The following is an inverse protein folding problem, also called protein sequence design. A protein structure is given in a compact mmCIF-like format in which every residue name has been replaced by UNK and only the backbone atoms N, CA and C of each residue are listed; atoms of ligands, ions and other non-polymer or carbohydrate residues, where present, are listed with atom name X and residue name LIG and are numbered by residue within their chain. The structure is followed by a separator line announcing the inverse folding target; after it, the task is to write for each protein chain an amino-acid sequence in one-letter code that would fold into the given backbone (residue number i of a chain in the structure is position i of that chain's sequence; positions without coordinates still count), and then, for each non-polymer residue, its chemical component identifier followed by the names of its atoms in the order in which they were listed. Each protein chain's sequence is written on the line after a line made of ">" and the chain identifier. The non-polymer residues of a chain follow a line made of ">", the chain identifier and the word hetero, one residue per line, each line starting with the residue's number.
data_IF_118842737668
#
_entry.id   IF_118842737668
#
_cell.length_a   1.000
_cell.length_b   1.000
_cell.length_c   1.000
_cell.angle_alpha   90.00
_cell.angle_beta   90.00
_cell.angle_gamma   90.00
#
_symmetry.space_group_name_H-M   'P 1'
#
loop_
_entity.id
_entity.type
_entity.pdbx_description
1 polymer ?
#
# COMPACT_ATOMS: atom_id res chain seq x y z
N UNK A 1 -41.64 -11.73 22.13
CA UNK A 1 -42.15 -11.28 23.35
C UNK A 1 -40.65 -12.19 24.18
N UNK A 2 -39.69 -11.34 24.62
CA UNK A 2 -39.11 -11.14 25.73
C UNK A 2 -37.87 -12.84 25.89
N UNK A 3 -36.78 -12.50 25.34
CA UNK A 3 -35.34 -12.97 26.64
C UNK A 3 -35.22 -14.28 26.22
N UNK A 4 -34.27 -14.52 26.30
CA UNK A 4 -32.73 -14.87 27.30
C UNK A 4 -31.60 -15.52 26.41
N UNK A 5 -30.59 -14.37 26.43
CA UNK A 5 -29.00 -14.97 26.79
C UNK A 5 -28.63 -14.51 27.74
N UNK A 6 -27.56 -15.26 28.79
CA UNK A 6 -27.30 -15.13 29.96
C UNK A 6 -26.39 -14.19 30.32
N UNK A 7 -26.86 -13.26 31.06
CA UNK A 7 -25.94 -11.98 32.07
C UNK A 7 -25.10 -12.51 32.95
N UNK A 8 -23.77 -12.59 32.57
CA UNK A 8 -22.78 -12.82 33.45
C UNK A 8 -22.07 -11.38 33.97
N UNK A 9 -22.39 -10.92 34.19
CA UNK A 9 -21.48 -9.55 35.05
C UNK A 9 -19.94 -9.62 36.00
N UNK A 10 -19.22 -9.78 35.52
CA UNK A 10 -17.43 -10.25 36.27
C UNK A 10 -17.30 -9.13 36.91
N UNK A 11 -17.77 -9.05 38.34
CA UNK A 11 -16.96 -8.20 39.40
C UNK A 11 -15.93 -7.96 39.55
N UNK A 12 -15.31 -6.50 38.91
CA UNK A 12 -14.19 -5.72 39.52
C UNK A 12 -14.41 -5.50 41.26
N UNK A 13 -13.23 -5.67 41.76
CA UNK A 13 -13.72 -5.82 43.57
C UNK A 13 -13.17 -3.75 43.09
N UNK A 14 -13.65 -3.05 44.05
CA UNK A 14 -13.75 -1.64 44.60
C UNK A 14 -12.47 -1.47 45.41
N UNK A 15 -11.12 -0.47 44.78
CA UNK A 15 -10.34 -0.40 46.01
C UNK A 15 -9.83 0.84 45.75
N UNK A 16 -10.82 1.86 45.58
CA UNK A 16 -10.41 3.11 46.21
C UNK A 16 -11.51 4.43 46.85
N UNK A 17 -10.95 3.51 48.53
CA UNK A 17 -11.91 4.69 49.67
C UNK A 17 -10.45 5.83 49.55
N UNK A 18 -10.57 7.09 49.48
CA UNK A 18 -10.58 7.74 50.04
C UNK A 18 -10.15 7.97 51.66
N UNK A 19 -9.50 7.79 52.13
CA UNK A 19 -9.16 8.22 53.86
C UNK A 19 -8.32 8.93 54.22
N UNK A 20 -9.22 10.26 53.92
CA UNK A 20 -8.43 11.57 54.69
C UNK A 20 -8.15 11.29 56.38
N UNK A 21 -6.98 11.43 56.46
CA UNK A 21 -6.49 11.74 57.91
C UNK A 21 -4.96 11.11 57.96
N UNK A 22 -3.86 11.86 58.20
CA UNK A 22 -3.27 11.87 58.94
C UNK A 22 -2.27 13.25 58.67
N UNK A 23 -2.11 14.66 59.59
CA UNK A 23 -1.45 15.55 59.28
C UNK A 23 -0.98 15.14 60.87
N UNK A 24 0.83 15.23 60.37
CA UNK A 24 2.03 14.68 61.61
C UNK A 24 3.37 15.58 60.69
N UNK A 25 3.18 16.59 61.65
CA UNK A 25 4.76 17.10 61.32
C UNK A 25 5.56 16.44 62.28
N UNK A 26 6.84 16.84 61.22
CA UNK A 26 8.16 17.05 62.11
C UNK A 26 9.47 16.97 61.11
N UNK A 27 10.34 18.07 60.52
CA UNK A 27 11.54 18.16 60.34
C UNK A 27 12.17 16.90 59.75
N UNK A 28 12.94 17.14 59.19
CA UNK A 28 14.46 18.06 58.32
C UNK A 28 14.77 17.43 56.94
N UNK A 29 15.38 18.27 56.66
CA UNK A 29 16.53 18.42 56.13
C UNK A 29 16.93 17.61 54.50
N UNK A 30 16.87 18.42 53.53
CA UNK A 30 18.19 18.34 52.46
C UNK A 30 18.27 17.04 51.46
N UNK A 31 16.53 16.36 50.47
CA UNK A 31 17.21 15.27 50.13
C UNK A 31 16.27 15.84 48.98
N UNK A 32 14.78 16.45 48.86
CA UNK A 32 13.98 16.77 48.32
C UNK A 32 14.11 17.28 46.60
N UNK A 33 15.54 17.60 46.64
CA UNK A 33 15.31 18.70 46.05
C UNK A 33 16.10 17.56 44.47
N UNK A 34 17.04 16.32 44.42
CA UNK A 34 16.90 15.26 43.86
C UNK A 34 16.22 14.78 43.06
N UNK A 35 15.45 14.14 44.20
CA UNK A 35 14.18 13.35 43.63
C UNK A 35 13.27 14.22 42.28
N UNK A 36 12.78 15.27 42.27
CA UNK A 36 11.76 15.97 41.31
C UNK A 36 13.02 15.89 40.19
N UNK A 37 14.58 16.20 40.47
CA UNK A 37 15.17 16.22 38.84
C UNK A 37 14.75 15.25 38.32
N UNK A 38 14.85 13.84 38.91
CA UNK A 38 15.49 12.88 38.19
C UNK A 38 13.30 12.06 37.82
N UNK A 39 12.85 12.39 38.36
CA UNK A 39 11.09 12.37 38.00
C UNK A 39 10.90 13.63 36.61
N UNK A 40 11.16 14.37 36.51
CA UNK A 40 11.11 15.61 35.50
C UNK A 40 11.91 15.15 34.43
N UNK A 41 13.20 14.45 34.95
CA UNK A 41 14.03 14.16 33.49
C UNK A 41 13.73 12.92 32.72
N UNK A 42 12.54 11.75 34.10
CA UNK A 42 12.23 10.40 33.24
C UNK A 42 10.58 10.81 32.12
N UNK A 43 9.98 11.98 32.59
CA UNK A 43 9.08 12.47 32.18
C UNK A 43 9.36 13.56 31.12
N UNK A 44 10.41 14.32 31.40
CA UNK A 44 10.96 14.88 29.44
C UNK A 44 11.50 14.27 28.71
N UNK A 45 12.26 12.77 29.15
CA UNK A 45 12.22 11.69 28.21
C UNK A 45 11.40 11.09 27.31
N UNK A 46 10.67 10.43 28.41
CA UNK A 46 8.84 9.98 27.86
C UNK A 46 8.39 10.82 27.28
N UNK A 47 8.29 12.17 27.26
CA UNK A 47 7.70 12.90 26.62
C UNK A 47 8.04 13.11 25.26
N UNK A 48 9.75 13.34 25.32
CA UNK A 48 10.14 13.16 23.72
C UNK A 48 10.27 12.16 23.29
N UNK A 49 10.03 10.42 24.00
CA UNK A 49 9.86 9.29 23.24
C UNK A 49 8.49 9.39 22.47
N UNK A 50 7.04 10.26 23.49
CA UNK A 50 6.18 9.88 22.62
C UNK A 50 6.14 11.04 21.88
N UNK A 51 6.42 12.09 21.64
CA UNK A 51 6.52 12.40 21.13
C UNK A 51 7.53 12.50 19.43
N UNK A 52 8.40 12.25 19.49
CA UNK A 52 9.25 11.20 18.62
C UNK A 52 8.33 10.03 18.26
N UNK A 53 7.59 9.04 19.17
CA UNK A 53 6.47 7.90 18.62
C UNK A 53 5.71 8.62 18.02
N UNK A 54 4.73 9.64 18.30
CA UNK A 54 3.52 10.17 17.63
C UNK A 54 4.10 11.04 16.24
N UNK A 55 5.23 11.51 16.22
CA UNK A 55 5.84 12.16 14.98
C UNK A 55 6.31 10.66 14.01
N UNK A 56 6.52 9.65 14.60
CA UNK A 56 6.84 8.37 13.89
C UNK A 56 5.67 7.98 13.46
N UNK A 57 4.37 7.70 13.88
CA UNK A 57 3.52 7.51 13.36
C UNK A 57 2.49 8.33 12.51
N UNK A 58 2.64 9.57 12.62
CA UNK A 58 2.24 10.65 11.87
C UNK A 58 3.48 10.56 10.27
N UNK A 59 4.18 10.03 10.65
CA UNK A 59 5.60 10.04 9.05
C UNK A 59 5.75 8.83 8.44
N UNK A 60 4.95 7.60 9.54
CA UNK A 60 4.93 6.25 8.53
C UNK A 60 3.45 6.62 8.11
N UNK A 61 3.49 6.78 6.69
CA UNK A 61 2.72 6.33 5.31
C UNK A 61 3.14 5.20 5.08
N UNK A 62 2.39 4.14 6.07
CA UNK A 62 1.93 2.55 5.30
C UNK A 62 0.84 3.12 4.44
N UNK A 63 1.13 2.92 3.47
CA UNK A 63 1.04 2.33 1.89
C UNK A 63 -0.35 1.11 2.41
N UNK A 64 -1.49 1.67 2.11
CA UNK A 64 -2.17 0.79 2.90
C UNK A 64 -2.32 -0.31 1.74
N UNK A 65 -2.57 -1.51 2.20
CA UNK A 65 -2.56 -2.90 1.19
C UNK A 65 -3.33 -2.61 0.04
N UNK A 66 -4.19 -1.76 -0.53
CA UNK A 66 -5.00 -1.59 -1.31
C UNK A 66 -4.53 -0.32 -2.41
N UNK A 67 -3.60 0.62 -1.42
CA UNK A 67 -2.64 1.98 -2.31
C UNK A 67 -2.61 1.47 -3.82
N UNK A 68 -1.40 0.24 -4.06
CA UNK A 68 -1.31 -0.07 -5.47
C UNK A 68 -2.90 -0.39 -6.35
N UNK A 69 -3.59 -0.89 -5.90
CA UNK A 69 -4.81 -1.25 -6.57
C UNK A 69 -5.60 -0.04 -6.72
N UNK A 70 -5.87 0.87 -5.98
CA UNK A 70 -6.48 2.03 -5.76
C UNK A 70 -6.34 2.57 -7.04
N UNK A 71 -4.71 3.04 -7.21
CA UNK A 71 -3.96 3.87 -8.13
C UNK A 71 -4.62 3.37 -9.52
N UNK A 72 -4.23 2.12 -9.80
CA UNK A 72 -4.49 1.96 -10.91
C UNK A 72 -5.48 1.88 -11.33
N UNK A 73 -7.14 1.67 -10.24
CA UNK A 73 -8.38 1.13 -10.76
C UNK A 73 -8.72 3.11 -11.05
N UNK A 74 -8.46 4.45 -10.49
CA UNK A 74 -8.19 5.16 -10.81
C UNK A 74 -8.06 5.79 -12.29
N UNK A 75 -6.90 4.71 -12.85
CA UNK A 75 -6.19 5.16 -13.83
C UNK A 75 -7.09 4.24 -15.18
N UNK A 76 -7.78 3.43 -15.03
CA UNK A 76 -8.53 2.32 -15.87
C UNK A 76 -9.73 2.79 -15.58
N UNK A 77 -10.49 3.71 -14.75
CA UNK A 77 -11.35 4.40 -15.23
C UNK A 77 -11.67 5.71 -15.82
N UNK A 78 -10.57 6.50 -15.37
CA UNK A 78 -9.92 7.58 -16.73
C UNK A 78 -10.02 6.72 -18.24
N UNK A 79 -9.32 6.00 -18.35
CA UNK A 79 -9.23 5.30 -19.29
C UNK A 79 -10.96 5.00 -20.40
N UNK A 80 -11.78 4.51 -19.28
CA UNK A 80 -12.81 3.70 -19.54
C UNK A 80 -13.83 5.12 -19.78
N UNK A 81 -13.44 6.35 -19.06
CA UNK A 81 -14.00 7.39 -19.08
C UNK A 81 -13.67 7.97 -20.08
N UNK A 82 -12.60 7.94 -20.82
CA UNK A 82 -12.43 8.32 -22.60
C UNK A 82 -12.22 7.77 -23.36
N UNK A 83 -12.50 6.64 -24.01
CA UNK A 83 -12.58 5.18 -24.64
C UNK A 83 -13.78 4.47 -24.41
N UNK A 84 -14.60 4.98 -23.63
CA UNK A 84 -15.60 3.74 -23.27
C UNK A 84 -15.89 2.53 -22.44
N UNK A 85 -14.08 1.99 -22.85
CA UNK A 85 -13.89 0.60 -22.68
C UNK A 85 -12.04 0.76 -22.30
N UNK A 86 -11.86 -0.43 -21.40
CA UNK A 86 -10.30 -0.43 -21.47
C UNK A 86 -10.08 -2.28 -22.27
N UNK A 87 -8.89 -1.94 -22.20
CA UNK A 87 -8.51 -3.52 -22.68
C UNK A 87 -7.38 -4.31 -22.13
N UNK A 88 -6.57 -5.37 -22.48
CA UNK A 88 -5.35 -6.12 -21.51
C UNK A 88 -4.16 -5.16 -21.60
N UNK A 89 -4.03 -4.43 -22.64
CA UNK A 89 -2.75 -3.49 -23.36
C UNK A 89 -2.81 -2.60 -22.29
N UNK A 90 -4.18 -1.88 -21.93
CA UNK A 90 -4.37 -0.41 -20.75
C UNK A 90 -4.14 -0.97 -19.81
N UNK A 91 -4.30 -2.31 -19.42
CA UNK A 91 -4.29 -3.19 -17.74
C UNK A 91 -3.16 -3.08 -17.50
N UNK A 92 -1.90 -3.69 -18.55
CA UNK A 92 -0.83 -3.55 -18.49
C UNK A 92 -0.23 -2.43 -18.57
N UNK A 93 -0.30 -1.25 -19.18
CA UNK A 93 -0.06 -0.12 -18.90
C UNK A 93 -0.25 1.01 -17.73
N UNK A 94 -1.72 0.72 -17.66
CA UNK A 94 -1.93 1.14 -15.80
C UNK A 94 -0.90 0.68 -14.82
N UNK A 95 -0.79 -0.98 -14.83
CA UNK A 95 -0.52 -1.67 -13.79
C UNK A 95 1.44 -0.71 -13.80
N UNK A 96 1.89 -0.60 -15.24
CA UNK A 96 3.21 -0.19 -15.24
C UNK A 96 3.38 1.61 -14.54
N UNK A 97 2.04 2.26 -15.09
CA UNK A 97 2.52 3.83 -14.36
C UNK A 97 1.89 4.14 -12.89
N UNK A 98 0.86 3.11 -12.36
CA UNK A 98 0.56 2.68 -11.10
C UNK A 98 2.11 2.53 -10.07
N UNK A 99 2.66 1.98 -10.71
CA UNK A 99 4.11 1.35 -10.34
C UNK A 99 5.15 2.94 -9.80
N UNK A 100 4.74 3.55 -11.30
CA UNK A 100 6.56 4.72 -11.39
C UNK A 100 5.66 5.90 -10.60
N UNK A 101 4.36 5.86 -10.47
CA UNK A 101 3.18 7.10 -9.47
C UNK A 101 3.89 6.70 -8.18
N UNK A 102 3.61 5.63 -7.71
CA UNK A 102 3.99 5.42 -6.07
C UNK A 102 5.61 5.58 -5.44
N UNK A 103 6.37 4.64 -6.78
CA UNK A 103 7.62 5.39 -6.52
C UNK A 103 7.89 6.96 -6.57
N UNK A 104 7.59 7.54 -7.38
CA UNK A 104 7.88 8.98 -7.54
C UNK A 104 7.72 9.74 -6.37
N UNK A 105 6.29 8.97 -5.46
CA UNK A 105 6.01 9.82 -4.06
C UNK A 105 6.51 9.67 -3.26
N UNK A 106 6.91 8.10 -3.13
CA UNK A 106 8.10 7.15 -1.99
C UNK A 106 9.26 8.26 -2.49
N UNK A 107 10.06 8.72 -3.63
CA UNK A 107 11.11 9.33 -3.37
C UNK A 107 11.68 10.48 -3.53
N UNK A 108 10.33 11.58 -3.62
CA UNK A 108 9.87 12.72 -3.18
C UNK A 108 9.95 13.25 -1.54
N UNK A 109 9.14 12.34 -0.86
CA UNK A 109 9.20 12.22 0.48
C UNK A 109 10.45 12.06 1.00
N UNK A 110 11.60 11.60 0.42
CA UNK A 110 12.97 11.65 1.11
C UNK A 110 14.04 12.72 -0.14
N UNK A 111 13.96 13.33 -1.09
CA UNK A 111 14.31 14.04 -1.74
C UNK A 111 15.07 15.14 -0.51
N UNK A 112 14.16 15.72 0.34
CA UNK A 112 14.01 17.10 1.26
C UNK A 112 14.44 16.85 2.45
N UNK A 113 15.64 15.80 2.22
CA UNK A 113 16.62 15.72 3.44
C UNK A 113 15.92 14.88 5.01
N UNK A 114 15.24 13.84 4.39
CA UNK A 114 14.53 13.14 5.84
C UNK A 114 15.51 12.04 6.28
N UNK A 115 16.47 11.70 4.95
CA UNK A 115 17.46 10.26 5.38
C UNK A 115 18.24 9.94 6.41
N UNK A 116 18.37 11.15 7.76
CA UNK A 116 19.50 11.18 8.62
C UNK A 116 18.38 10.72 9.79
N UNK A 117 17.04 10.95 9.90
CA UNK A 117 16.44 10.54 10.65
C UNK A 117 15.55 9.61 11.11
N UNK A 118 15.60 8.69 9.98
CA UNK A 118 14.75 7.43 9.87
C UNK A 118 15.13 6.09 9.15
N UNK A 119 16.68 5.47 10.54
CA UNK A 119 16.50 3.57 10.25
C UNK A 119 15.53 3.34 10.76
N UNK A 120 15.18 1.90 10.06
CA UNK A 120 14.39 1.13 11.03
C UNK A 120 15.42 0.11 12.29
N UNK A 121 14.54 0.02 12.97
CA UNK A 121 15.62 -0.71 14.57
C UNK A 121 16.38 -1.50 14.19
N UNK A 122 16.86 -1.71 12.44
CA UNK A 122 17.83 -2.48 12.26
C UNK A 122 19.04 -1.69 11.14
N UNK A 123 18.89 -0.45 11.03
CA UNK A 123 19.33 0.25 10.41
C UNK A 123 19.25 0.64 8.69
N UNK A 124 18.28 -0.05 8.34
CA UNK A 124 17.96 -0.24 6.89
C UNK A 124 16.91 1.20 6.94
N UNK A 125 17.42 2.16 5.61
CA UNK A 125 16.52 3.09 5.30
C UNK A 125 15.20 2.98 4.99
N UNK A 126 14.27 3.55 5.36
CA UNK A 126 12.90 3.56 5.36
C UNK A 126 12.05 3.21 4.05
N UNK A 127 13.22 4.36 2.76
CA UNK A 127 12.98 4.21 1.66
C UNK A 127 13.02 3.07 1.04
N UNK A 128 14.03 1.85 1.64
CA UNK A 128 14.45 0.28 0.89
C UNK A 128 12.58 -0.09 1.20
N UNK A 129 12.70 -0.12 2.75
CA UNK A 129 11.09 -0.79 3.05
C UNK A 129 9.96 -0.64 2.15
N UNK A 130 9.95 0.60 1.93
CA UNK A 130 8.91 1.05 1.12
C UNK A 130 9.22 0.74 -0.15
N UNK A 131 9.81 0.80 -0.60
CA UNK A 131 9.71 0.12 -2.17
C UNK A 131 9.75 -1.23 -2.34
N UNK A 132 10.41 -1.85 -1.13
CA UNK A 132 9.92 -3.84 -1.07
C UNK A 132 8.93 -3.64 -0.90
N UNK A 133 8.12 -3.14 0.02
CA UNK A 133 6.32 -2.93 -0.20
C UNK A 133 5.98 -2.76 -1.49
N UNK A 134 6.19 -1.68 -2.32
CA UNK A 134 5.47 -1.55 -3.52
C UNK A 134 5.89 -2.69 -4.67
N UNK A 135 7.11 -3.39 -4.73
CA UNK A 135 7.68 -4.37 -5.66
C UNK A 135 6.96 -5.83 -5.21
N UNK A 136 6.69 -5.88 -3.75
CA UNK A 136 5.32 -7.17 -3.05
C UNK A 136 4.39 -6.97 -4.00
N UNK A 137 3.78 -5.92 -3.96
CA UNK A 137 2.25 -5.59 -4.44
C UNK A 137 2.17 -5.79 -5.90
N UNK A 138 3.43 -5.30 -6.16
CA UNK A 138 3.56 -5.31 -7.57
C UNK A 138 3.20 -6.67 -8.11
N UNK A 139 4.17 -7.74 -7.59
CA UNK A 139 4.17 -8.87 -7.49
C UNK A 139 2.83 -9.67 -7.73
N UNK A 140 2.36 -9.30 -6.35
CA UNK A 140 0.76 -9.55 -5.99
C UNK A 140 -0.07 -9.64 -7.41
N UNK A 141 -0.08 -8.43 -7.71
CA UNK A 141 -0.73 -7.83 -9.08
C UNK A 141 -0.70 -8.39 -10.20
N UNK A 142 0.59 -8.85 -10.32
CA UNK A 142 1.02 -9.39 -11.93
C UNK A 142 0.34 -10.67 -11.39
N UNK A 143 0.63 -11.51 -10.57
CA UNK A 143 0.46 -12.88 -9.83
C UNK A 143 -1.18 -12.90 -10.07
N UNK A 144 -1.96 -11.81 -9.72
CA UNK A 144 -3.65 -11.41 -9.85
C UNK A 144 -4.11 -11.75 -11.04
N UNK A 145 -3.44 -10.57 -11.80
CA UNK A 145 -3.85 -10.79 -13.20
C UNK A 145 -4.06 -11.79 -14.49
N UNK A 146 -2.64 -12.57 -14.34
CA UNK A 146 -2.46 -14.06 -14.65
C UNK A 146 -3.41 -14.97 -14.54
N UNK A 147 -3.99 -14.98 -12.72
CA UNK A 147 -4.83 -16.09 -12.24
C UNK A 147 -6.01 -15.19 -13.06
N UNK A 148 -6.45 -14.27 -12.99
CA UNK A 148 -7.66 -13.80 -13.68
C UNK A 148 -8.30 -14.19 -15.47
N UNK A 149 -6.85 -14.16 -16.27
CA UNK A 149 -7.12 -14.46 -17.53
C UNK A 149 -7.03 -16.27 -17.49
N UNK A 150 -6.15 -16.60 -16.52
CA UNK A 150 -6.53 -18.22 -16.56
C UNK A 150 -7.76 -18.52 -16.05
N UNK A 151 -8.09 -17.94 -15.50
CA UNK A 151 -9.77 -18.32 -15.25
C UNK A 151 -10.50 -17.94 -16.51
N UNK A 152 -10.33 -16.63 -16.75
CA UNK A 152 -11.13 -16.49 -17.83
C UNK A 152 -11.11 -17.31 -19.18
N UNK A 153 -9.92 -18.06 -19.55
CA UNK A 153 -9.88 -18.52 -20.77
C UNK A 153 -10.17 -20.30 -20.27
N UNK A 154 -10.50 -20.80 -18.86
CA UNK A 154 -10.84 -21.93 -18.74
C UNK A 154 -12.56 -22.07 -19.06
N UNK A 155 -12.93 -20.29 -18.67
CA UNK A 155 -15.02 -20.19 -18.72
C UNK A 155 -14.97 -20.14 -20.33
N UNK A 156 -13.71 -19.70 -21.10
CA UNK A 156 -14.52 -19.72 -22.62
C UNK A 156 -14.18 -21.37 -23.21
N UNK A 157 -12.76 -22.19 -22.68
CA UNK A 157 -12.60 -23.41 -23.01
C UNK A 157 -13.93 -24.20 -22.54
N UNK A 158 -14.82 -24.04 -21.32
CA UNK A 158 -15.72 -24.83 -21.01
C UNK A 158 -17.10 -24.36 -21.65
N UNK A 159 -17.08 -23.46 -22.05
CA UNK A 159 -17.97 -22.69 -22.91
C UNK A 159 -17.82 -23.18 -24.60
N UNK A 160 -16.91 -24.12 -24.99
CA UNK A 160 -16.25 -24.14 -26.20
C UNK A 160 -15.96 -23.08 -27.11
N UNK A 161 -15.74 -22.03 -27.02
CA UNK A 161 -15.69 -20.59 -27.52
C UNK A 161 -14.14 -20.64 -28.19
N UNK A 162 -13.40 -21.44 -27.44
CA UNK A 162 -11.90 -21.59 -27.48
C UNK A 162 -11.34 -22.98 -27.52
N UNK A 163 -10.60 -23.99 -27.91
CA UNK A 163 -10.28 -25.25 -27.80
C UNK A 163 -9.98 -25.88 -26.99
N UNK A 164 -8.02 -24.46 -26.08
CA UNK A 164 -8.23 -25.00 -25.12
C UNK A 164 -7.09 -23.31 -24.39
N UNK A 165 -6.64 -23.78 -22.83
CA UNK A 165 -6.33 -22.45 -22.52
C UNK A 165 -5.06 -21.45 -23.42
N UNK A 166 -4.98 -20.62 -23.83
CA UNK A 166 -3.70 -20.46 -24.12
C UNK A 166 -2.46 -19.83 -23.38
N UNK A 167 -2.03 -20.80 -23.23
CA UNK A 167 -0.47 -20.82 -21.69
C UNK A 167 0.16 -19.87 -22.17
N UNK A 168 0.68 -19.77 -23.50
CA UNK A 168 1.52 -19.37 -23.83
C UNK A 168 1.39 -17.85 -24.31
N UNK A 169 0.07 -17.27 -24.29
CA UNK A 169 -0.03 -16.18 -24.56
C UNK A 169 -0.70 -15.42 -23.14
N UNK A 170 -1.01 -16.52 -21.71
CA UNK A 170 -0.56 -16.12 -20.76
C UNK A 170 0.51 -15.89 -19.79
N UNK A 171 1.60 -16.74 -20.03
CA UNK A 171 3.18 -16.61 -20.14
C UNK A 171 3.52 -15.22 -20.47
N UNK A 172 2.96 -14.87 -21.89
CA UNK A 172 4.25 -13.82 -22.46
C UNK A 172 3.25 -12.50 -21.35
N UNK A 173 1.87 -12.49 -20.82
CA UNK A 173 1.41 -11.44 -20.16
C UNK A 173 2.04 -11.07 -18.84
N UNK A 174 2.90 -12.22 -18.38
CA UNK A 174 3.26 -11.84 -16.95
C UNK A 174 4.76 -10.53 -17.44
N UNK A 175 5.71 -11.61 -18.73
CA UNK A 175 6.56 -10.58 -19.28
C UNK A 175 6.15 -9.06 -19.39
N UNK A 176 4.99 -9.17 -20.18
CA UNK A 176 4.66 -7.35 -20.75
C UNK A 176 3.81 -6.67 -19.50
N UNK A 177 4.25 -7.31 -18.52
CA UNK A 177 3.78 -7.01 -17.17
C UNK A 177 5.37 -5.92 -16.63
N UNK A 178 6.36 -6.36 -16.49
CA UNK A 178 7.84 -6.69 -15.59
C UNK A 178 8.85 -5.46 -17.05
N UNK A 179 8.32 -5.91 -18.21
CA UNK A 179 8.15 -4.86 -19.09
C UNK A 179 7.60 -3.28 -18.56
N UNK A 180 6.49 -3.15 -18.68
CA UNK A 180 5.95 -2.00 -18.50
C UNK A 180 6.37 -1.35 -16.92
N UNK A 181 6.66 -1.93 -16.39
CA UNK A 181 7.01 -1.58 -14.71
C UNK A 181 8.14 -0.88 -15.43
N UNK A 182 9.28 -1.41 -15.81
CA UNK A 182 10.67 -0.86 -16.72
C UNK A 182 10.21 0.41 -17.58
N UNK A 183 9.45 0.37 -18.27
CA UNK A 183 9.58 1.16 -19.27
C UNK A 183 8.64 2.42 -18.40
N UNK A 184 7.92 2.42 -17.48
CA UNK A 184 7.36 3.52 -17.07
C UNK A 184 8.09 4.55 -15.55
N UNK A 185 9.46 3.49 -15.33
CA UNK A 185 10.05 3.83 -13.95
C UNK A 185 10.92 4.78 -15.21
N UNK A 186 11.78 4.20 -16.02
CA UNK A 186 12.71 4.52 -17.19
C UNK A 186 11.90 6.50 -17.57
N UNK A 187 10.50 5.89 -18.16
CA UNK A 187 9.88 7.61 -18.31
C UNK A 187 9.61 8.22 -17.23
N UNK A 188 9.86 7.73 -15.70
CA UNK A 188 9.61 8.43 -14.87
C UNK A 188 11.38 9.12 -14.82
N UNK A 189 12.37 8.44 -14.54
CA UNK A 189 13.73 8.81 -14.77
C UNK A 189 14.30 10.42 -16.15
N UNK A 190 13.16 9.86 -17.26
CA UNK A 190 13.40 11.01 -18.47
C UNK A 190 12.54 12.18 -17.89
N UNK A 191 11.68 11.93 -17.31
CA UNK A 191 10.18 13.15 -16.90
C UNK A 191 10.61 14.09 -15.59
N UNK A 192 11.65 13.61 -14.98
CA UNK A 192 12.53 14.07 -13.65
C UNK A 192 13.40 15.31 -14.35
N UNK A 193 14.29 14.94 -15.56
CA UNK A 193 15.10 15.77 -16.20
C UNK A 193 14.02 16.58 -16.99
N UNK A 194 13.34 16.73 -17.37
CA UNK A 194 12.31 17.81 -18.32
C UNK A 194 11.27 18.30 -17.61
N UNK A 195 10.73 18.21 -16.76
CA UNK A 195 9.61 18.61 -15.42
C UNK A 195 8.45 18.55 -16.24
N UNK A 196 8.63 16.87 -16.58
CA UNK A 196 6.93 16.91 -17.65
C UNK A 196 6.24 15.89 -16.37
N UNK A 197 5.11 15.75 -16.44
CA UNK A 197 4.13 15.06 -15.74
C UNK A 197 4.21 13.53 -16.37
N UNK A 198 3.78 12.58 -15.42
CA UNK A 198 4.09 10.97 -15.82
C UNK A 198 2.41 10.89 -16.01
N UNK A 199 2.42 10.98 -17.12
CA UNK A 199 1.25 10.62 -17.98
C UNK A 199 1.44 8.52 -18.62
N UNK A 200 -0.06 8.18 -18.90
CA UNK A 200 0.08 7.26 -19.31
C UNK A 200 0.25 7.47 -20.99
N UNK A 201 1.00 5.73 -21.48
CA UNK A 201 1.71 5.75 -22.81
C UNK A 201 0.61 4.44 -23.11
N UNK A 202 0.77 4.08 -24.60
CA UNK A 202 -0.27 3.65 -24.62
C UNK A 202 1.23 2.57 -25.69
N UNK A 203 1.97 1.75 -24.44
CA UNK A 203 2.71 0.53 -25.05
C UNK A 203 2.34 -0.51 -25.47
N UNK A 204 3.12 -0.93 -26.55
CA UNK A 204 2.51 -2.22 -27.08
C UNK A 204 3.95 -3.71 -26.54
N UNK A 205 3.45 -3.59 -25.70
CA UNK A 205 4.72 -4.38 -24.55
C UNK A 205 4.57 -6.03 -24.56
N UNK A 206 5.47 -6.90 -25.84
CA UNK A 206 4.78 -8.23 -25.73
C UNK A 206 4.02 -8.13 -27.16
N UNK A 207 3.36 -10.10 -27.90
CA UNK A 207 2.96 -9.83 -28.58
C UNK A 207 1.85 -9.48 -29.23
N UNK A 208 1.31 -8.68 -30.43
CA UNK A 208 0.04 -8.31 -30.55
C UNK A 208 -1.01 -9.57 -30.51
N UNK A 209 -0.58 -10.66 -30.92
CA UNK A 209 -1.18 -11.99 -30.74
C UNK A 209 -1.50 -12.07 -29.13
N UNK A 210 -1.31 -11.91 -27.91
CA UNK A 210 -1.26 -12.40 -26.63
C UNK A 210 -2.52 -11.37 -26.65
N UNK A 211 -2.66 -10.24 -26.63
CA UNK A 211 -3.40 -9.10 -26.59
C UNK A 211 -4.73 -9.62 -27.23
N UNK A 212 -4.58 -9.64 -28.84
CA UNK A 212 -5.87 -10.21 -28.98
C UNK A 212 -6.60 -11.29 -28.45
N UNK A 213 -5.80 -11.96 -28.26
CA UNK A 213 -6.45 -13.57 -27.40
C UNK A 213 -7.20 -12.98 -25.86
N UNK A 214 -6.13 -12.24 -25.44
CA UNK A 214 -6.83 -11.98 -24.19
C UNK A 214 -7.79 -11.00 -24.07
N UNK A 215 -7.81 -10.04 -24.66
CA UNK A 215 -9.23 -9.20 -25.06
C UNK A 215 -10.08 -10.36 -25.43
N UNK A 216 -10.34 -11.33 -26.31
CA UNK A 216 -11.20 -12.16 -26.25
C UNK A 216 -11.88 -13.13 -24.93
N UNK A 217 -10.69 -13.34 -24.35
CA UNK A 217 -11.05 -13.95 -23.34
C UNK A 217 -11.96 -13.32 -22.16
N UNK A 218 -12.09 -11.89 -22.20
CA UNK A 218 -12.56 -10.79 -21.35
C UNK A 218 -13.87 -10.22 -22.60
N UNK A 219 -14.95 -10.79 -22.81
CA UNK A 219 -15.77 -10.39 -23.17
C UNK A 219 -16.30 -8.96 -21.69
N UNK A 220 -15.78 -8.07 -21.89
CA UNK A 220 -15.62 -7.10 -20.98
C UNK A 220 -16.66 -6.05 -21.18
N UNK A 221 -17.76 -6.35 -21.91
CA UNK A 221 -19.08 -5.97 -22.64
C UNK A 221 -19.98 -6.57 -22.04
N UNK A 222 -20.30 -6.72 -21.06
CA UNK A 222 -22.04 -6.55 -20.69
C UNK A 222 -22.65 -6.67 -22.35
N UNK A 223 -23.13 -7.55 -23.05
CA UNK A 223 -24.47 -7.72 -23.57
C UNK A 223 -25.64 -7.60 -22.11
N UNK A 224 -25.67 -6.63 -22.09
CA UNK A 224 -27.02 -6.14 -21.43
C UNK A 224 -27.99 -5.94 -22.64
N UNK A 225 -28.49 -7.29 -23.08
CA UNK A 225 -29.50 -6.81 -23.99
C UNK A 225 -30.95 -6.37 -22.94
#
# INVERSE_FOLDING_TARGET
>A
MSITFLSNPIHLPDFFKFDREYLGKQESQNEDQKVFHKDTLEVSQLSKNRENLMDKIKHTVVHSVTSFSDMRAGILKEIREEKGQYDYTDVVNACGLSYARLYSEIEERYKNGNEQYYKSAGGTPWTKEEIEWLDMQYEQEVAWQKSCARIAARGQVFQGNIPEVPTKEIEELEDSFYQAKDAYIKLYQESKQTGKFLVLQNYMLGSSRMYEMLNKLGNLQERVE
#
